data_IF_866518883753
#
_entry.id   IF_866518883753
#
_cell.length_a   1.000
_cell.length_b   1.000
_cell.length_c   1.000
_cell.angle_alpha   90.00
_cell.angle_beta   90.00
_cell.angle_gamma   90.00
#
_symmetry.space_group_name_H-M   'P 1'
#
loop_
_entity.id
_entity.type
_entity.pdbx_description
1 polymer ?
#
# COMPACT_ATOMS: atom_id res chain seq x y z
N UNK A 1 11.99 -15.97 0.89
CA UNK A 1 11.33 -15.17 2.32
C UNK A 1 10.09 -15.52 2.54
N UNK A 2 9.18 -15.43 3.75
CA UNK A 2 8.17 -15.32 3.84
C UNK A 2 6.99 -14.51 2.93
N UNK A 3 6.40 -14.08 2.09
CA UNK A 3 5.33 -13.37 1.42
C UNK A 3 3.90 -14.08 1.81
N UNK A 4 2.93 -13.36 1.01
CA UNK A 4 1.46 -13.40 0.79
C UNK A 4 1.58 -14.00 -0.84
N UNK A 5 0.72 -14.83 -0.59
CA UNK A 5 -0.30 -15.20 -2.27
C UNK A 5 -1.41 -14.42 -1.98
N UNK A 6 -2.29 -13.71 -2.81
CA UNK A 6 -3.61 -13.03 -2.73
C UNK A 6 -4.34 -13.18 -3.87
N UNK A 7 -5.26 -13.45 -3.81
CA UNK A 7 -6.36 -14.37 -5.22
C UNK A 7 -7.53 -13.52 -5.11
N UNK A 8 -7.78 -12.64 -5.90
CA UNK A 8 -9.84 -12.33 -5.66
C UNK A 8 -10.00 -12.96 -6.88
N UNK A 9 -11.21 -13.15 -6.59
CA UNK A 9 -12.29 -14.30 -7.05
C UNK A 9 -11.17 -15.03 -8.14
N UNK A 10 -11.55 -14.99 -9.46
CA UNK A 10 -10.80 -16.07 -10.41
C UNK A 10 -9.44 -15.40 -11.41
N UNK A 11 -9.24 -14.49 -10.54
CA UNK A 11 -7.82 -13.57 -10.89
C UNK A 11 -6.25 -14.26 -10.65
N UNK A 12 -5.29 -13.87 -11.68
CA UNK A 12 -3.94 -14.82 -11.15
C UNK A 12 -3.50 -14.04 -10.01
N UNK A 13 -2.94 -15.00 -9.38
CA UNK A 13 -2.50 -14.42 -7.74
C UNK A 13 -1.50 -13.44 -7.43
N UNK A 14 -1.22 -11.95 -7.18
CA UNK A 14 -0.86 -11.42 -6.96
C UNK A 14 0.20 -11.55 -5.29
N UNK A 15 1.31 -11.86 -5.80
CA UNK A 15 2.82 -12.59 -4.90
C UNK A 15 3.36 -11.13 -3.95
N UNK A 16 3.59 -11.03 -2.59
CA UNK A 16 3.87 -10.07 -2.23
C UNK A 16 4.62 -10.26 -1.19
N UNK A 17 5.60 -9.52 -1.03
CA UNK A 17 6.49 -9.59 0.32
C UNK A 17 7.69 -7.99 0.17
N UNK A 18 8.09 -7.74 1.37
CA UNK A 18 8.35 -5.95 1.47
C UNK A 18 9.74 -6.53 2.49
N UNK A 19 11.02 -5.56 2.20
CA UNK A 19 11.97 -5.99 2.90
C UNK A 19 11.65 -5.50 4.18
N UNK A 20 11.16 -4.73 4.75
CA UNK A 20 10.83 -4.23 6.08
C UNK A 20 8.92 -5.02 6.42
N UNK A 21 7.83 -4.39 5.97
CA UNK A 21 6.71 -4.39 6.27
C UNK A 21 6.15 -4.80 5.30
N UNK A 22 5.14 -6.16 4.85
CA UNK A 22 4.19 -6.35 3.69
C UNK A 22 2.76 -6.73 4.68
N UNK A 23 1.81 -5.96 4.06
CA UNK A 23 0.54 -5.90 4.70
C UNK A 23 -0.75 -6.26 3.98
N UNK A 24 -1.58 -6.99 4.62
CA UNK A 24 -2.31 -7.57 3.13
C UNK A 24 -4.21 -6.87 4.47
N UNK A 25 -4.69 -5.86 4.17
CA UNK A 25 -5.75 -5.11 4.91
C UNK A 25 -7.27 -5.00 3.77
N UNK A 26 -7.86 -5.47 4.65
CA UNK A 26 -9.48 -6.08 4.50
C UNK A 26 -10.42 -4.75 5.07
N UNK A 27 -10.61 -3.81 4.30
CA UNK A 27 -11.39 -3.02 5.07
C UNK A 27 -13.27 -3.36 4.56
N UNK A 28 -14.12 -3.38 5.82
CA UNK A 28 -15.44 -3.42 5.52
C UNK A 28 -16.08 -2.61 6.20
N UNK A 29 -17.07 -1.91 5.90
CA UNK A 29 -18.12 -1.47 6.27
C UNK A 29 -17.47 0.17 7.04
N UNK A 30 -16.33 0.39 6.05
CA UNK A 30 -15.71 1.95 5.81
C UNK A 30 -16.77 2.81 4.89
N UNK A 31 -16.30 4.31 5.53
CA UNK A 31 -17.29 5.48 4.93
C UNK A 31 -16.74 4.96 3.82
N UNK A 32 -15.83 4.77 3.17
CA UNK A 32 -15.73 4.87 1.71
C UNK A 32 -15.56 3.81 0.72
N UNK A 33 -16.22 2.92 1.33
CA UNK A 33 -17.21 1.45 0.86
C UNK A 33 -15.74 0.27 1.06
N UNK A 34 -16.31 -0.98 0.82
CA UNK A 34 -15.46 -1.88 1.46
C UNK A 34 -14.15 -1.77 -0.12
N UNK A 35 -12.90 -2.54 1.10
CA UNK A 35 -11.71 -2.04 -0.21
C UNK A 35 -10.73 -3.76 0.56
N UNK A 36 -10.00 -3.77 -0.52
CA UNK A 36 -8.70 -4.72 -0.30
C UNK A 36 -7.66 -3.82 -0.37
N UNK A 37 -6.82 -3.67 0.42
CA UNK A 37 -5.28 -3.13 0.26
C UNK A 37 -4.24 -3.90 0.53
N UNK A 38 -3.07 -4.24 -0.41
CA UNK A 38 -1.99 -4.91 -0.02
C UNK A 38 -0.92 -3.95 -0.66
N UNK A 39 -0.16 -4.22 0.14
CA UNK A 39 1.12 -3.21 0.33
C UNK A 39 1.91 -3.02 1.53
N UNK A 40 3.71 -2.22 1.26
CA UNK A 40 4.49 -2.61 1.96
C UNK A 40 5.09 -1.25 1.94
N UNK A 41 6.03 -1.56 3.09
CA UNK A 41 7.04 -0.22 3.36
C UNK A 41 8.40 -0.71 2.33
N UNK A 42 9.04 -0.40 1.92
CA UNK A 42 10.26 -0.04 1.94
C UNK A 42 10.79 0.85 2.28
N UNK A 43 12.08 0.92 3.07
CA UNK A 43 12.52 1.89 3.55
C UNK A 43 12.32 3.81 4.04
N UNK A 44 12.15 4.05 2.54
CA UNK A 44 11.70 5.18 2.10
C UNK A 44 10.64 5.60 1.40
N UNK A 45 9.59 4.24 0.84
CA UNK A 45 8.31 4.25 0.17
C UNK A 45 7.45 3.11 0.32
N UNK A 46 5.84 3.82 0.70
CA UNK A 46 5.10 2.98 0.63
C UNK A 46 4.82 2.25 -0.53
N UNK A 47 4.80 1.06 -0.41
CA UNK A 47 4.25 -0.20 -2.29
C UNK A 47 2.82 -0.68 -2.11
N UNK A 48 2.39 -0.32 -3.34
CA UNK A 48 0.97 -0.84 -3.19
C UNK A 48 0.73 -1.88 -4.51
N UNK A 49 0.64 -3.16 -4.07
CA UNK A 49 0.00 -4.14 -5.26
C UNK A 49 -1.16 -4.16 -5.50
N UNK A 50 -2.18 -4.09 -4.68
CA UNK A 50 -3.56 -4.39 -4.26
C UNK A 50 -3.80 -3.02 -3.84
N UNK A 51 -5.34 -2.48 -4.50
CA UNK A 51 -6.07 -1.47 -4.24
C UNK A 51 -7.26 -1.35 -4.98
N UNK A 52 -8.48 -2.47 -4.74
CA UNK A 52 -9.62 -2.81 -5.12
C UNK A 52 -10.51 -2.21 -4.41
N UNK A 53 -11.94 -2.06 -4.70
CA UNK A 53 -13.16 -1.83 -4.42
C UNK A 53 -13.84 -3.60 -4.34
N UNK A 54 -13.96 -3.97 -3.18
CA UNK A 54 -14.95 -5.22 -2.66
C UNK A 54 -16.92 -4.95 -2.99
N UNK A 55 -17.14 -6.26 -3.34
CA UNK A 55 -18.33 -6.13 -3.59
C UNK A 55 -18.84 -7.54 -3.11
N UNK A 56 -20.13 -7.24 -2.57
CA UNK A 56 -20.74 -8.32 -1.54
C UNK A 56 -20.81 -9.42 -2.83
N UNK A 57 -19.81 -10.84 -2.44
CA UNK A 57 -19.63 -11.55 -3.02
C UNK A 57 -18.77 -12.67 -3.74
N UNK A 58 -17.43 -11.13 -3.48
CA UNK A 58 -15.86 -11.32 -4.37
C UNK A 58 -15.60 -12.21 -2.90
N UNK A 59 -14.96 -13.57 -3.58
CA UNK A 59 -13.67 -14.58 -3.13
C UNK A 59 -12.76 -14.06 -2.90
N UNK A 60 -11.78 -13.46 -1.66
CA UNK A 60 -10.71 -13.21 -1.63
C UNK A 60 -10.30 -14.28 -0.83
N UNK A 61 -9.00 -14.83 -1.73
CA UNK A 61 -7.65 -16.28 -1.22
C UNK A 61 -6.43 -15.21 -0.66
N UNK A 62 -5.82 -15.80 0.53
CA UNK A 62 -5.15 -15.24 1.43
C UNK A 62 -4.20 -16.29 1.53
N UNK A 63 -3.53 -16.65 1.48
CA UNK A 63 -1.83 -17.51 1.67
C UNK A 63 -0.76 -16.81 2.07
N UNK A 64 -0.19 -17.57 3.68
CA UNK A 64 1.26 -17.56 3.77
C UNK A 64 2.06 -18.48 2.87
N UNK A 65 2.61 -17.82 2.34
CA UNK A 65 3.79 -18.56 1.34
C UNK A 65 5.40 -18.31 1.68
N UNK A 66 6.26 -19.40 0.76
CA UNK A 66 7.51 -18.81 0.59
C UNK A 66 7.50 -18.11 -0.57
N UNK A 67 8.49 -17.40 -0.87
CA UNK A 67 8.44 -16.65 -2.15
C UNK A 67 10.11 -16.54 -2.35
N UNK A 68 10.33 -16.57 -3.73
CA UNK A 68 11.58 -16.62 -4.44
C UNK A 68 11.17 -15.14 -5.32
N UNK A 69 10.34 -14.39 -5.30
CA UNK A 69 9.94 -13.56 -6.51
C UNK A 69 8.71 -12.82 -6.11
N UNK A 70 8.45 -11.72 -6.42
CA UNK A 70 7.30 -10.84 -5.81
C UNK A 70 6.61 -10.05 -7.30
N UNK A 71 5.07 -9.98 -7.03
CA UNK A 71 4.84 -9.51 -8.59
C UNK A 71 4.99 -8.01 -8.84
N UNK A 72 4.79 -7.55 -9.96
CA UNK A 72 4.99 -5.87 -10.25
C UNK A 72 4.62 -5.40 -9.21
N UNK A 73 4.87 -3.69 -9.14
CA UNK A 73 4.18 -2.86 -8.56
C UNK A 73 3.03 -2.02 -8.81
N UNK A 74 2.44 -1.98 -8.52
CA UNK A 74 0.87 -1.00 -9.32
C UNK A 74 1.13 0.31 -9.15
N UNK A 75 2.04 0.42 -7.47
CA UNK A 75 1.53 1.86 -7.31
C UNK A 75 2.66 2.25 -6.17
N UNK A 76 3.74 2.97 -6.32
CA UNK A 76 4.98 4.02 -5.37
C UNK A 76 4.14 5.06 -5.24
N UNK A 77 3.57 5.18 -3.33
CA UNK A 77 3.53 6.43 -2.46
C UNK A 77 4.42 6.81 -2.02
N UNK A 78 4.42 8.27 -2.08
CA UNK A 78 5.11 8.75 -1.17
C UNK A 78 6.49 9.09 -1.20
N UNK A 79 7.33 10.25 -1.45
CA UNK A 79 8.75 9.60 -1.43
C UNK A 79 9.17 10.52 -0.44
N UNK A 80 10.01 10.05 0.66
CA UNK A 80 9.92 10.56 2.10
C UNK A 80 10.90 11.90 2.36
N UNK A 81 11.95 11.93 0.93
CA UNK A 81 12.65 12.80 0.71
C UNK A 81 11.86 13.93 0.37
N UNK A 82 11.22 13.64 -0.68
CA UNK A 82 9.89 14.96 -1.68
C UNK A 82 9.24 15.56 -0.48
N UNK A 83 9.11 14.88 0.56
CA UNK A 83 8.07 15.22 1.45
C UNK A 83 8.68 15.90 2.41
N UNK A 84 10.26 15.63 2.73
CA UNK A 84 10.66 16.84 3.45
C UNK A 84 10.56 18.04 2.81
N UNK A 85 11.30 17.95 1.63
CA UNK A 85 11.42 19.06 1.14
C UNK A 85 10.10 19.99 1.06
N UNK A 86 8.76 19.06 0.55
CA UNK A 86 7.95 20.00 0.66
C UNK A 86 7.10 20.81 2.04
N UNK A 87 7.73 20.01 3.18
CA UNK A 87 7.38 20.75 4.37
C UNK A 87 8.46 21.62 4.85
N UNK A 88 9.69 21.74 4.35
CA UNK A 88 10.45 22.72 4.26
C UNK A 88 9.78 24.24 3.79
N UNK A 89 9.45 23.90 2.72
CA UNK A 89 9.15 24.85 2.06
C UNK A 89 7.61 25.30 2.72
N UNK A 90 7.16 25.12 2.86
CA UNK A 90 5.71 25.53 3.54
C UNK A 90 5.88 25.91 4.92
N UNK A 91 6.69 25.12 5.44
CA UNK A 91 6.86 26.06 6.94
C UNK A 91 7.37 27.25 6.45
N UNK A 92 8.58 27.71 5.54
CA UNK A 92 9.01 28.96 5.26
C UNK A 92 7.93 29.73 4.64
N UNK A 93 7.26 29.30 4.04
CA UNK A 93 5.88 30.14 3.69
C UNK A 93 5.02 30.84 4.81
N UNK A 94 4.66 29.76 5.42
CA UNK A 94 4.04 29.69 7.16
C UNK A 94 4.33 30.99 7.67
N UNK A 95 6.16 31.06 8.10
CA UNK A 95 7.04 31.54 9.06
C UNK A 95 6.96 33.44 8.28
N UNK A 96 6.84 33.48 7.41
CA UNK A 96 7.00 34.99 6.01
C UNK A 96 5.57 35.53 6.34
N UNK A 97 4.19 34.50 6.37
CA UNK A 97 2.94 34.83 6.64
C UNK A 97 2.54 35.21 8.03
N UNK A 98 3.32 34.74 9.13
CA UNK A 98 3.28 35.19 10.35
C UNK A 98 1.88 34.21 10.91
N UNK A 99 2.43 33.05 10.11
CA UNK A 99 0.83 32.00 10.70
C UNK A 99 1.52 31.14 11.64
N UNK A 100 2.53 31.07 11.78
CA UNK A 100 3.35 30.18 12.79
C UNK A 100 4.63 30.86 13.16
#
# INVERSE_FOLDING_TARGET
>A
MIGYEIAINDQSPVVVTSPDVASVMVHSNCSFGDSMYVGGLDTSRRIVWVDEKLKVGDRVRIKVVEVSAVSPVVKMTYDREELKVKYEQLKAELESKGLI
#
